data_IF_777248146144
#
_entry.id   IF_777248146144
#
_cell.length_a   1.000
_cell.length_b   1.000
_cell.length_c   1.000
_cell.angle_alpha   90.00
_cell.angle_beta   90.00
_cell.angle_gamma   90.00
#
_symmetry.space_group_name_H-M   'P 1'
#
loop_
_entity.id
_entity.type
_entity.pdbx_description
1 polymer ?
#
# COMPACT_ATOMS: atom_id res chain seq x y z
N UNK A 1 3.49 -6.99 1.79
CA UNK A 1 3.07 -7.70 0.43
C UNK A 1 3.02 -6.62 -0.67
N UNK A 2 3.54 -7.46 -2.10
CA UNK A 2 3.71 -6.73 -3.14
C UNK A 2 2.16 -6.41 -3.94
N UNK A 3 1.12 -5.83 -4.46
CA UNK A 3 0.29 -5.72 -5.00
C UNK A 3 0.16 -6.66 -6.23
N UNK A 4 1.08 -6.89 -7.24
CA UNK A 4 1.69 -7.67 -8.06
C UNK A 4 1.19 -9.30 -7.53
N UNK A 5 0.34 -10.25 -8.17
CA UNK A 5 0.04 -11.77 -7.87
C UNK A 5 1.23 -12.47 -7.89
N UNK A 6 2.73 -11.93 -9.50
CA UNK A 6 3.17 -12.93 -9.94
C UNK A 6 4.27 -12.70 -8.91
N UNK A 7 4.18 -12.37 -7.96
CA UNK A 7 5.75 -12.10 -6.94
C UNK A 7 5.21 -12.78 -5.62
N UNK A 8 4.08 -13.56 -5.61
CA UNK A 8 3.71 -13.67 -4.16
C UNK A 8 4.15 -14.39 -3.66
N UNK A 9 4.76 -15.43 -4.51
CA UNK A 9 5.45 -17.02 -4.21
C UNK A 9 7.16 -16.73 -3.92
N UNK A 10 7.60 -16.15 -3.78
CA UNK A 10 8.75 -15.32 -3.46
C UNK A 10 8.85 -15.09 -1.72
N UNK A 11 10.24 -15.62 -1.57
CA UNK A 11 10.40 -15.37 -0.09
C UNK A 11 10.06 -14.29 0.59
N UNK A 12 10.45 -13.37 -0.29
CA UNK A 12 10.58 -11.92 0.33
C UNK A 12 8.41 -11.29 0.47
N UNK A 13 7.63 -11.74 -0.61
CA UNK A 13 6.32 -11.57 -0.41
C UNK A 13 6.18 -12.54 0.75
N UNK A 14 6.55 -13.55 0.79
CA UNK A 14 5.90 -14.66 1.71
C UNK A 14 5.98 -14.01 3.37
N UNK A 15 7.46 -14.06 3.48
CA UNK A 15 7.76 -12.99 4.48
C UNK A 15 7.28 -11.61 5.12
N UNK A 16 5.97 -11.47 4.49
CA UNK A 16 5.58 -9.77 4.57
C UNK A 16 3.68 -10.26 4.33
N UNK A 17 3.37 -11.76 4.38
CA UNK A 17 2.36 -11.82 4.72
C UNK A 17 1.83 -12.27 6.23
N UNK A 18 0.46 -12.43 6.46
CA UNK A 18 -0.24 -12.81 7.71
C UNK A 18 0.82 -14.05 8.12
N UNK A 19 1.33 -13.98 9.19
CA UNK A 19 1.25 -14.58 10.24
C UNK A 19 0.39 -15.27 11.39
N UNK A 20 -0.35 -16.19 11.18
CA UNK A 20 -1.40 -16.34 12.14
C UNK A 20 -1.20 -16.85 13.95
N UNK A 21 0.23 -16.96 13.89
CA UNK A 21 0.65 -16.95 15.13
C UNK A 21 1.73 -15.60 15.82
N UNK A 22 1.64 -14.73 14.90
CA UNK A 22 2.09 -13.28 15.58
C UNK A 22 0.80 -13.22 16.58
N UNK A 23 1.45 -12.76 17.82
CA UNK A 23 0.94 -11.97 18.83
C UNK A 23 0.15 -10.29 18.36
N UNK A 24 -0.70 -9.72 18.49
CA UNK A 24 -1.57 -8.55 18.71
C UNK A 24 -1.98 -8.34 17.72
N UNK A 25 -2.02 -6.97 17.15
CA UNK A 25 -3.21 -6.60 15.58
C UNK A 25 -2.03 -7.11 14.61
N UNK A 26 -2.94 -7.65 13.84
CA UNK A 26 -1.82 -8.35 12.43
C UNK A 26 -1.93 -7.54 11.26
N UNK A 27 -1.05 -6.43 11.22
CA UNK A 27 -1.16 -5.48 10.11
C UNK A 27 -0.17 -5.50 9.13
N UNK A 28 -1.04 -5.82 7.67
CA UNK A 28 -0.06 -5.93 6.59
C UNK A 28 0.14 -4.84 6.02
N UNK A 29 1.44 -4.70 5.53
CA UNK A 29 1.65 -3.02 4.22
C UNK A 29 1.34 -3.70 3.15
N UNK A 30 0.93 -3.27 2.23
CA UNK A 30 1.05 -3.41 0.76
C UNK A 30 1.44 -2.73 -0.38
N UNK A 31 2.03 -2.54 -0.89
CA UNK A 31 2.62 -1.64 -1.95
C UNK A 31 2.48 -1.94 -3.72
N UNK A 32 2.31 -1.13 -4.21
CA UNK A 32 1.89 -1.31 -6.05
C UNK A 32 1.32 0.05 -6.38
N UNK A 33 0.73 0.36 -7.31
CA UNK A 33 0.66 1.36 -8.15
C UNK A 33 -0.88 1.46 -9.17
N UNK A 34 -1.15 0.13 -9.48
CA UNK A 34 -2.66 0.30 -9.96
C UNK A 34 -4.19 -0.41 -9.08
N UNK A 35 -4.85 1.14 -9.01
CA UNK A 35 -5.64 0.76 -7.82
C UNK A 35 -6.60 -0.52 -7.81
N UNK A 36 -6.45 -1.24 -8.73
CA UNK A 36 -7.26 -2.84 -8.68
C UNK A 36 -6.33 -3.43 -8.04
N UNK A 37 -5.19 -3.54 -8.78
CA UNK A 37 -4.30 -4.43 -8.49
C UNK A 37 -4.13 -4.11 -6.46
N UNK A 38 -4.04 -3.26 -6.34
CA UNK A 38 -3.74 -2.66 -4.71
C UNK A 38 -5.10 -3.57 -3.97
N UNK A 39 -6.45 -3.24 -4.47
CA UNK A 39 -7.67 -4.02 -3.71
C UNK A 39 -7.55 -5.27 -3.80
N UNK A 40 -7.16 -5.97 -5.05
CA UNK A 40 -7.00 -7.16 -4.65
C UNK A 40 -5.79 -8.05 -3.57
N UNK A 41 -5.15 -7.05 -3.32
CA UNK A 41 -3.74 -7.59 -2.31
C UNK A 41 -4.59 -6.91 -0.76
N UNK A 42 -5.33 -6.10 -1.31
CA UNK A 42 -6.02 -5.67 0.17
C UNK A 42 -6.75 -7.30 0.22
N UNK A 43 -7.76 -7.36 -0.16
CA UNK A 43 -8.47 -8.87 -0.11
C UNK A 43 -8.04 -9.76 0.23
N UNK A 44 -7.41 -10.18 -0.16
CA UNK A 44 -6.60 -11.15 -0.16
C UNK A 44 -5.61 -11.65 1.39
N UNK A 45 -5.15 -10.33 1.50
CA UNK A 45 -4.72 -10.57 3.16
C UNK A 45 -5.31 -10.18 3.94
N UNK A 46 -7.14 -9.52 3.99
CA UNK A 46 -7.78 -9.93 4.82
C UNK A 46 -8.50 -11.36 5.00
N UNK A 47 -8.50 -11.42 3.50
CA UNK A 47 -9.07 -13.01 3.82
C UNK A 47 -8.18 -14.00 4.32
N UNK A 48 -6.73 -13.91 4.58
CA UNK A 48 -5.66 -14.06 4.72
C UNK A 48 -5.65 -14.26 6.87
N UNK A 49 -6.18 -13.67 7.09
CA UNK A 49 -6.18 -12.69 8.69
C UNK A 49 -5.96 -11.39 8.79
N UNK A 50 -5.36 -10.73 7.42
CA UNK A 50 -5.00 -9.26 8.29
C UNK A 50 -6.47 -8.23 8.91
N UNK A 51 -5.97 -7.78 9.95
CA UNK A 51 -6.72 -6.89 11.17
C UNK A 51 -6.33 -5.76 10.31
N UNK A 52 -5.59 -4.98 10.28
CA UNK A 52 -5.49 -3.90 9.19
C UNK A 52 -4.64 -4.13 7.95
N UNK A 53 -5.02 -3.14 6.96
CA UNK A 53 -4.46 -3.01 5.71
C UNK A 53 -3.49 -1.45 5.80
N UNK A 54 -2.04 -1.78 5.39
CA UNK A 54 -1.49 -0.25 5.56
C UNK A 54 -0.86 -0.24 4.01
N UNK A 55 -1.00 1.30 3.86
CA UNK A 55 -0.67 1.15 1.86
C UNK A 55 0.59 2.21 2.25
N UNK A 56 1.43 1.30 1.82
CA UNK A 56 3.01 2.22 1.89
C UNK A 56 3.11 3.34 0.35
N UNK A 57 2.98 4.18 0.65
CA UNK A 57 3.55 5.36 -0.39
C UNK A 57 4.55 6.23 0.17
N UNK A 58 6.01 5.64 0.90
CA UNK A 58 6.77 6.10 1.36
C UNK A 58 8.07 5.47 0.87
N UNK A 59 8.45 3.87 0.53
CA UNK A 59 9.19 3.84 -0.29
C UNK A 59 10.17 4.43 -0.79
N UNK A 60 11.18 5.47 -1.60
CA UNK A 60 12.09 5.97 -1.99
C UNK A 60 12.79 5.03 -3.34
N UNK A 61 12.18 3.72 -2.86
CA UNK A 61 12.80 2.67 -4.08
C UNK A 61 11.31 3.31 -5.25
N UNK A 62 12.24 4.18 -6.46
CA UNK A 62 10.85 4.64 -7.45
C UNK A 62 10.15 3.81 -8.42
N UNK A 63 10.50 2.60 -8.21
CA UNK A 63 9.67 0.95 -8.97
C UNK A 63 9.75 0.00 -7.91
N UNK A 64 8.18 -0.58 -8.44
CA UNK A 64 7.72 -1.48 -8.03
C UNK A 64 7.41 -2.76 -9.31
N UNK A 65 7.71 -3.35 -9.08
CA UNK A 65 7.35 -4.14 -10.98
C UNK A 65 7.26 -3.22 -11.90
N UNK A 66 8.57 -2.50 -12.27
CA UNK A 66 8.81 -1.86 -13.06
C UNK A 66 7.71 -0.35 -13.52
N UNK A 67 6.95 -0.30 -12.51
CA UNK A 67 6.26 0.88 -12.31
C UNK A 67 6.49 2.18 -11.37
N UNK A 68 6.02 2.87 -10.77
CA UNK A 68 6.32 3.87 -10.12
C UNK A 68 5.06 3.26 -8.95
N UNK A 69 5.74 3.42 -7.80
CA UNK A 69 5.77 3.28 -6.67
C UNK A 69 6.29 3.80 -5.24
N UNK A 70 5.84 3.78 -4.22
CA UNK A 70 6.21 4.26 -2.94
C UNK A 70 5.95 5.84 -2.99
N UNK A 71 6.98 6.70 -2.62
CA UNK A 71 6.92 8.40 -2.61
C UNK A 71 6.85 8.60 -3.99
N UNK A 72 7.35 8.48 -4.98
CA UNK A 72 7.02 8.25 -6.18
C UNK A 72 5.57 8.61 -6.78
N UNK A 73 4.90 7.92 -6.19
CA UNK A 73 3.34 8.23 -6.04
C UNK A 73 2.88 9.32 -5.65
N UNK A 74 3.45 10.37 -4.78
CA UNK A 74 2.84 11.67 -3.95
C UNK A 74 2.92 12.81 -5.48
N UNK A 75 3.89 12.95 -6.54
CA UNK A 75 3.59 13.28 -7.47
C UNK A 75 1.99 13.34 -8.28
N UNK A 76 1.25 12.22 -7.88
CA UNK A 76 0.35 12.04 -8.50
C UNK A 76 -0.68 12.25 -7.73
N UNK A 77 -1.28 13.09 -7.26
CA UNK A 77 -2.28 13.28 -6.23
C UNK A 77 -3.90 12.09 -6.81
N UNK A 78 -3.78 12.52 -7.98
CA UNK A 78 -5.25 11.52 -8.31
C UNK A 78 -4.73 9.95 -8.49
N UNK A 79 -3.95 9.48 -8.59
CA UNK A 79 -3.60 8.08 -8.69
C UNK A 79 -3.80 8.00 -6.96
N UNK A 80 -3.16 8.77 -5.97
CA UNK A 80 -3.18 8.33 -4.35
C UNK A 80 -4.60 8.43 -4.27
N UNK A 81 -5.67 9.50 -4.88
CA UNK A 81 -6.48 8.75 -4.58
C UNK A 81 -8.11 7.79 -4.65
N UNK A 82 -7.45 7.47 -6.04
CA UNK A 82 -7.67 6.43 -6.70
C UNK A 82 -7.33 5.12 -5.80
N UNK A 83 -6.66 4.68 -5.94
CA UNK A 83 -6.21 4.07 -4.53
C UNK A 83 -6.48 3.65 -3.63
N UNK A 84 -6.42 4.75 -2.98
CA UNK A 84 -7.23 5.40 -1.33
C UNK A 84 -8.94 4.22 -1.27
N UNK A 85 -9.06 5.05 -2.43
CA UNK A 85 -10.93 4.89 -2.46
C UNK A 85 -10.89 3.72 -2.90
N UNK A 86 -10.49 2.88 -3.81
CA UNK A 86 -10.44 1.45 -4.10
C UNK A 86 -10.32 0.53 -3.17
N UNK A 87 -8.78 1.11 -2.60
CA UNK A 87 -8.63 0.01 -1.38
C UNK A 87 -9.50 -0.01 0.05
N UNK A 88 -9.68 1.31 0.41
CA UNK A 88 -11.38 1.27 1.37
C UNK A 88 -12.38 1.02 1.20
N UNK A 89 -12.81 0.80 -0.12
CA UNK A 89 -13.84 0.04 -0.56
C UNK A 89 -14.09 -1.42 -1.12
N UNK A 90 -12.83 -1.68 -1.07
CA UNK A 90 -12.49 -3.23 -1.06
C UNK A 90 -12.55 -3.86 -0.15
N UNK A 91 -12.13 -3.48 1.18
CA UNK A 91 -12.18 -4.44 2.76
C UNK A 91 -13.16 -3.58 3.76
N UNK A 92 -13.65 -4.62 4.29
CA UNK A 92 -14.41 -3.72 5.78
C UNK A 92 -13.32 -4.13 7.01
N UNK A 93 -12.05 -3.85 7.15
CA UNK A 93 -11.08 -3.17 7.81
C UNK A 93 -10.49 -2.04 7.92
N UNK A 94 -9.67 -1.39 8.86
CA UNK A 94 -9.36 0.04 8.99
C UNK A 94 -7.77 -0.46 7.74
N UNK A 95 -7.68 0.91 7.39
CA UNK A 95 -6.98 1.69 6.03
C UNK A 95 -5.86 1.98 6.53
N UNK A 96 -4.64 2.11 6.38
CA UNK A 96 -3.58 3.47 6.82
C UNK A 96 -3.14 3.70 5.53
N UNK A 97 -2.26 5.11 5.99
CA UNK A 97 -1.43 5.31 4.61
C UNK A 97 -0.39 5.73 5.43
N UNK A 98 0.78 4.86 4.49
CA UNK A 98 2.25 5.61 5.20
C UNK A 98 2.95 6.13 4.30
N UNK A 99 3.09 7.64 4.40
CA UNK A 99 3.75 8.42 3.46
C UNK A 99 5.04 8.55 3.92
N UNK A 100 5.91 10.13 3.00
CA UNK A 100 6.92 11.26 3.20
C UNK A 100 6.44 12.60 3.28
N UNK A 101 7.02 13.30 2.96
CA UNK A 101 6.98 14.94 3.30
C UNK A 101 6.76 15.43 1.59
N UNK A 102 7.00 14.36 1.06
CA UNK A 102 6.91 14.29 -0.49
C UNK A 102 7.68 13.87 -1.36
N UNK A 103 7.40 13.91 -2.48
CA UNK A 103 8.61 13.38 -3.28
C UNK A 103 10.01 14.05 -3.32
N UNK A 104 10.22 15.18 -3.25
CA UNK A 104 11.73 15.47 -3.17
C UNK A 104 11.68 17.38 -2.11
N UNK A 105 12.65 17.81 -1.39
CA UNK A 105 12.61 19.10 -0.89
C UNK A 105 11.98 19.97 -1.29
N UNK A 106 11.86 20.64 -2.54
CA UNK A 106 11.41 20.97 -2.99
C UNK A 106 10.00 21.31 -3.19
N UNK A 107 9.46 20.22 -3.29
CA UNK A 107 8.21 19.23 -3.73
C UNK A 107 7.59 18.67 -2.33
N UNK A 108 7.63 19.16 -1.21
CA UNK A 108 6.60 18.59 -0.42
C UNK A 108 4.90 18.85 -0.86
N UNK A 109 4.20 18.19 -0.33
CA UNK A 109 2.55 18.23 -0.11
C UNK A 109 2.05 17.32 0.55
N UNK A 110 2.66 16.62 1.84
CA UNK A 110 1.84 15.72 2.50
C UNK A 110 0.91 16.32 3.40
N UNK A 111 0.55 17.60 3.55
CA UNK A 111 -1.11 17.81 3.67
C UNK A 111 -1.72 17.50 3.03
N UNK A 112 -1.63 18.06 1.47
CA UNK A 112 -2.48 17.88 0.53
C UNK A 112 -2.99 16.25 0.26
N UNK A 113 -1.81 15.37 0.44
CA UNK A 113 -1.98 13.91 0.22
C UNK A 113 -2.89 13.04 1.64
N UNK A 114 -2.91 14.04 2.86
CA UNK A 114 -3.19 13.71 4.07
C UNK A 114 -4.67 14.36 4.37
N UNK A 115 -5.20 14.98 3.46
CA UNK A 115 -6.82 15.52 3.00
C UNK A 115 -7.42 14.41 2.17
N UNK A 116 -6.97 13.61 1.35
CA UNK A 116 -7.20 12.87 0.44
C UNK A 116 -7.30 11.24 1.62
N UNK A 117 -6.61 11.07 2.61
CA UNK A 117 -7.36 9.92 3.74
C UNK A 117 -7.87 9.88 4.34
#
# INVERSE_FOLDING_TARGET
MSSNPQVWESDKSRLRMVHIDEPGIRTVQIAGSDPKEMADAARINVESGAQIIDINMGCPAKKVNRKLAGSALLQYPDVVKSILTEVVNAVDVPVTLKIRTGWAPEHRNCEEIAQLA
#
